data_IF_435276770186
#
_entry.id   IF_435276770186
#
_cell.length_a   1.000
_cell.length_b   1.000
_cell.length_c   1.000
_cell.angle_alpha   90.00
_cell.angle_beta   90.00
_cell.angle_gamma   90.00
#
_symmetry.space_group_name_H-M   'P 1'
#
loop_
_entity.id
_entity.type
_entity.pdbx_description
1 polymer ?
#
# COMPACT_ATOMS: atom_id res chain seq x y z
N UNK A 1 58.34 -42.34 48.23
CA UNK A 1 57.60 -42.93 47.29
C UNK A 1 56.64 -41.77 47.02
N UNK A 2 56.44 -41.75 45.66
CA UNK A 2 55.10 -41.47 44.86
C UNK A 2 53.82 -40.65 46.06
N UNK A 3 53.02 -39.96 44.92
CA UNK A 3 52.58 -39.67 43.94
C UNK A 3 51.51 -38.77 44.29
N UNK A 4 51.13 -37.18 43.09
CA UNK A 4 49.83 -36.81 43.21
C UNK A 4 48.37 -36.55 43.28
N UNK A 5 47.74 -35.97 43.13
CA UNK A 5 47.58 -34.52 42.61
C UNK A 5 46.52 -33.95 42.92
N UNK A 6 46.54 -32.54 43.28
CA UNK A 6 45.20 -31.37 43.07
C UNK A 6 44.22 -31.30 44.22
N UNK A 7 42.96 -30.12 44.47
CA UNK A 7 42.73 -29.15 43.55
C UNK A 7 42.64 -27.50 43.28
N UNK A 8 42.48 -26.94 42.00
CA UNK A 8 42.03 -26.01 41.40
C UNK A 8 42.14 -24.58 41.98
N UNK A 9 42.48 -23.99 41.42
CA UNK A 9 42.72 -22.11 42.11
C UNK A 9 41.32 -21.33 40.91
N UNK A 10 40.79 -20.70 41.71
CA UNK A 10 39.71 -19.17 41.30
C UNK A 10 40.55 -17.97 41.80
N UNK A 11 41.12 -16.82 41.65
CA UNK A 11 41.11 -15.31 41.42
C UNK A 11 40.65 -14.55 40.67
N UNK A 12 39.37 -13.87 41.90
CA UNK A 12 39.58 -12.54 42.04
C UNK A 12 39.81 -11.13 41.38
N UNK A 13 38.15 -11.11 41.65
CA UNK A 13 38.22 -9.56 40.68
C UNK A 13 38.37 -8.28 41.56
N UNK A 14 38.69 -7.05 41.27
CA UNK A 14 38.30 -6.07 41.27
C UNK A 14 38.61 -4.91 40.06
N UNK A 15 37.14 -4.10 39.86
CA UNK A 15 36.78 -2.98 39.20
C UNK A 15 37.76 -1.68 39.07
N UNK A 16 37.94 -0.95 38.19
CA UNK A 16 37.27 0.43 37.80
C UNK A 16 37.57 0.39 36.12
N UNK A 17 36.75 1.78 35.89
CA UNK A 17 37.18 2.57 35.30
C UNK A 17 36.35 2.77 33.68
N UNK A 18 35.57 3.47 33.21
CA UNK A 18 34.62 3.85 32.03
C UNK A 18 35.92 4.76 31.13
N UNK A 19 36.37 3.59 30.17
CA UNK A 19 36.99 4.33 28.77
C UNK A 19 36.39 3.93 27.67
N UNK A 20 35.72 4.96 26.97
CA UNK A 20 35.33 5.21 25.39
C UNK A 20 35.87 3.84 24.75
N UNK A 21 35.19 2.82 24.57
CA UNK A 21 36.34 1.45 23.84
C UNK A 21 36.22 2.34 22.18
N UNK A 22 37.39 2.71 22.03
CA UNK A 22 37.52 3.09 20.04
C UNK A 22 37.08 1.61 20.03
N UNK A 23 36.26 1.20 19.37
CA UNK A 23 35.71 0.24 18.32
C UNK A 23 36.85 0.64 17.46
N UNK A 24 37.59 -0.76 17.48
CA UNK A 24 38.55 -1.35 16.31
C UNK A 24 38.36 -0.85 14.72
N UNK A 25 39.50 -0.81 14.11
CA UNK A 25 38.76 -0.78 12.64
C UNK A 25 38.27 -1.49 11.92
N UNK A 26 37.17 -1.27 11.48
CA UNK A 26 36.56 -2.51 10.52
C UNK A 26 37.45 -3.08 9.57
N UNK A 27 38.15 -4.63 10.08
CA UNK A 27 38.78 -5.28 8.68
C UNK A 27 37.80 -5.27 7.66
N UNK A 28 38.19 -4.58 6.61
CA UNK A 28 37.89 -5.03 4.95
C UNK A 28 36.88 -6.69 5.18
N UNK A 29 35.52 -6.48 5.22
CA UNK A 29 34.76 -6.82 4.43
C UNK A 29 34.27 -6.26 3.71
N UNK A 30 34.55 -6.74 2.31
CA UNK A 30 33.71 -5.26 1.58
C UNK A 30 32.50 -5.75 1.24
N UNK A 31 31.30 -5.49 1.05
CA UNK A 31 29.85 -6.08 0.57
C UNK A 31 30.08 -6.49 -0.71
N UNK A 32 29.38 -7.59 -1.09
CA UNK A 32 29.26 -8.84 -1.64
C UNK A 32 29.55 -8.12 -3.25
N UNK A 33 30.14 -9.18 -4.49
CA UNK A 33 30.16 -8.92 -5.52
C UNK A 33 29.37 -8.56 -6.26
N UNK A 34 29.68 -7.88 -7.33
CA UNK A 34 28.22 -7.22 -8.64
C UNK A 34 27.35 -7.92 -8.58
N UNK A 35 26.11 -7.80 -8.95
CA UNK A 35 24.58 -8.53 -9.21
C UNK A 35 24.81 -9.10 -9.94
N UNK A 36 24.58 -10.71 -9.87
CA UNK A 36 24.75 -11.67 -11.31
C UNK A 36 23.80 -11.11 -12.46
N UNK A 37 22.84 -10.90 -11.65
CA UNK A 37 21.91 -9.48 -12.84
C UNK A 37 22.52 -8.79 -13.46
N UNK A 38 22.06 -9.32 -15.19
CA UNK A 38 22.29 -8.48 -15.89
C UNK A 38 21.35 -6.79 -15.98
N UNK A 39 21.99 -5.83 -16.76
CA UNK A 39 21.66 -4.42 -16.74
C UNK A 39 19.64 -4.36 -17.34
N UNK A 40 19.02 -3.65 -16.22
CA UNK A 40 17.65 -3.78 -16.62
C UNK A 40 17.72 -2.52 -17.83
N UNK A 41 17.40 -3.63 -19.31
CA UNK A 41 17.31 -2.73 -20.01
C UNK A 41 16.26 -1.82 -20.47
N UNK A 42 16.12 -0.37 -19.58
CA UNK A 42 15.51 0.55 -20.05
C UNK A 42 15.63 1.43 -21.49
N UNK A 43 14.58 0.95 -22.10
CA UNK A 43 14.76 0.52 -23.65
C UNK A 43 14.32 2.80 -24.35
N UNK A 44 15.28 3.72 -24.13
CA UNK A 44 15.22 4.41 -24.56
C UNK A 44 16.51 5.46 -25.19
N UNK A 45 17.99 4.86 -24.56
CA UNK A 45 18.86 5.51 -25.21
C UNK A 45 19.89 3.79 -25.33
N UNK A 46 20.11 3.48 -26.27
CA UNK A 46 21.29 2.37 -26.28
C UNK A 46 22.57 2.52 -25.96
N UNK A 47 22.84 3.81 -25.33
CA UNK A 47 24.50 3.82 -25.49
C UNK A 47 24.88 4.66 -24.13
N UNK A 48 24.05 5.12 -23.05
CA UNK A 48 24.88 5.26 -21.50
C UNK A 48 24.43 4.03 -20.29
N UNK A 49 23.26 2.95 -20.48
CA UNK A 49 23.22 2.50 -19.25
C UNK A 49 24.76 1.03 -19.57
N UNK A 50 24.94 0.72 -20.49
CA UNK A 50 25.82 -0.39 -20.38
C UNK A 50 27.21 0.52 -20.26
N UNK A 51 27.95 1.60 -19.87
CA UNK A 51 28.77 2.37 -19.84
C UNK A 51 28.88 2.58 -18.35
N UNK A 52 27.95 2.93 -17.75
CA UNK A 52 27.25 2.93 -16.47
C UNK A 52 27.36 1.54 -15.45
N UNK A 53 26.63 0.73 -16.18
CA UNK A 53 27.31 -0.49 -15.61
C UNK A 53 28.71 -1.06 -15.69
N UNK A 54 29.67 -0.73 -17.18
CA UNK A 54 31.00 -1.33 -17.17
C UNK A 54 31.28 -0.51 -15.67
N UNK A 55 31.52 0.70 -15.83
CA UNK A 55 32.41 1.18 -14.82
C UNK A 55 31.93 0.53 -13.57
N UNK A 56 30.87 0.54 -13.03
CA UNK A 56 30.11 -0.22 -11.73
C UNK A 56 30.85 -1.36 -11.59
N UNK A 57 30.96 -2.26 -12.81
CA UNK A 57 32.26 -3.48 -12.57
C UNK A 57 33.61 -3.45 -12.21
N UNK A 58 33.61 -2.16 -13.16
CA UNK A 58 35.10 -1.65 -12.66
C UNK A 58 35.74 -1.00 -11.52
N UNK A 59 34.78 -0.60 -11.03
CA UNK A 59 34.82 0.37 -9.34
C UNK A 59 34.93 -0.58 -8.95
N UNK A 60 34.04 -1.70 -8.60
CA UNK A 60 33.82 -2.75 -7.48
C UNK A 60 34.96 -3.74 -7.44
N UNK A 61 35.77 -4.13 -8.88
CA UNK A 61 36.19 -5.14 -8.94
C UNK A 61 37.92 -4.17 -8.24
N UNK A 62 37.67 -3.12 -8.65
CA UNK A 62 39.02 -2.15 -8.24
C UNK A 62 39.24 -2.05 -6.54
N UNK A 63 38.15 -2.01 -5.70
CA UNK A 63 37.63 -2.18 -4.65
C UNK A 63 37.93 -3.43 -4.43
N UNK A 64 37.62 -4.86 -4.70
CA UNK A 64 38.07 -6.28 -4.39
C UNK A 64 39.25 -6.60 -4.21
N UNK A 65 40.11 -6.22 -5.49
CA UNK A 65 41.48 -6.85 -5.59
C UNK A 65 42.69 -6.03 -4.65
N UNK A 66 42.29 -5.71 -3.35
CA UNK A 66 43.70 -5.09 -2.60
C UNK A 66 43.92 -4.17 -2.97
N UNK A 67 43.34 -2.94 -4.08
CA UNK A 67 44.17 -2.17 -4.76
C UNK A 67 43.38 -1.09 -3.40
N UNK A 68 43.70 -0.17 -3.07
CA UNK A 68 42.98 0.98 -2.08
C UNK A 68 42.16 1.64 -3.07
N UNK A 69 40.88 1.50 -2.59
CA UNK A 69 39.42 1.77 -3.04
C UNK A 69 38.96 3.48 -2.61
N UNK A 70 39.35 4.56 -3.67
CA UNK A 70 39.06 5.73 -3.28
C UNK A 70 37.41 5.59 -2.78
N UNK A 71 37.73 7.03 -1.47
CA UNK A 71 36.90 7.47 -0.99
C UNK A 71 35.65 7.81 -1.63
N UNK A 72 35.94 8.41 -2.62
CA UNK A 72 35.38 8.73 -3.56
C UNK A 72 34.42 7.50 -4.68
N UNK A 73 34.95 6.88 -4.62
CA UNK A 73 34.85 5.64 -5.60
C UNK A 73 33.40 4.69 -4.75
N UNK A 74 33.92 4.39 -3.46
CA UNK A 74 32.95 3.58 -2.50
C UNK A 74 31.52 4.58 -2.50
N UNK A 75 31.56 5.99 -2.46
CA UNK A 75 30.51 6.58 -2.43
C UNK A 75 29.59 6.92 -3.47
N UNK A 76 30.53 6.62 -4.97
CA UNK A 76 29.90 6.56 -6.14
C UNK A 76 29.06 4.86 -6.43
N UNK A 77 29.57 4.16 -5.97
CA UNK A 77 28.95 3.00 -6.28
C UNK A 77 27.58 2.80 -5.19
N UNK A 78 27.59 3.15 -3.96
CA UNK A 78 26.44 3.76 -3.09
C UNK A 78 25.13 4.06 -4.03
N UNK A 79 25.84 5.69 -4.66
CA UNK A 79 24.89 6.20 -5.40
C UNK A 79 24.33 5.67 -6.52
N UNK A 80 25.19 4.55 -7.45
CA UNK A 80 24.20 3.52 -8.48
C UNK A 80 23.56 2.98 -7.88
N UNK A 81 23.94 2.26 -6.61
CA UNK A 81 22.81 1.20 -5.91
C UNK A 81 21.73 2.25 -5.63
N UNK A 82 21.70 3.46 -5.14
CA UNK A 82 20.41 4.26 -4.49
C UNK A 82 19.61 4.47 -5.33
N UNK A 83 20.56 5.05 -6.93
CA UNK A 83 19.59 5.50 -7.99
C UNK A 83 18.80 4.49 -9.22
N UNK A 84 19.36 3.41 -9.18
CA UNK A 84 19.45 2.08 -9.85
C UNK A 84 20.16 2.81 -11.27
N UNK A 85 21.14 3.14 -11.33
CA UNK A 85 22.10 3.71 -12.77
C UNK A 85 22.82 2.75 -13.16
N UNK A 86 23.12 2.23 -14.13
CA UNK A 86 23.83 0.80 -14.75
C UNK A 86 23.07 -0.78 -13.93
N UNK A 87 22.31 -0.56 -12.57
CA UNK A 87 22.64 -1.48 -11.33
C UNK A 87 21.10 -2.00 -11.12
N UNK A 88 20.62 -2.80 -10.87
CA UNK A 88 18.97 -2.66 -10.29
C UNK A 88 18.69 -1.71 -8.95
N UNK A 89 17.74 -1.04 -8.79
CA UNK A 89 18.16 -0.05 -7.34
C UNK A 89 18.10 -0.95 -6.31
N UNK A 90 19.16 -0.58 -5.28
CA UNK A 90 19.13 -1.71 -4.05
C UNK A 90 19.11 -0.82 -2.90
N UNK A 91 18.17 -0.38 -2.20
CA UNK A 91 18.93 1.01 -1.60
C UNK A 91 19.22 0.25 -0.05
N UNK A 92 19.56 -1.01 0.48
CA UNK A 92 20.00 -1.31 1.51
C UNK A 92 21.92 -1.76 1.11
N UNK A 93 22.15 -2.22 -0.02
CA UNK A 93 23.19 -2.08 -0.71
C UNK A 93 23.61 -0.65 -0.75
N UNK A 94 23.14 0.19 -0.89
CA UNK A 94 23.67 1.68 -1.26
C UNK A 94 24.01 2.33 0.44
N UNK A 95 23.14 1.83 1.58
CA UNK A 95 23.15 2.08 2.73
C UNK A 95 24.67 1.32 3.34
N UNK A 96 24.99 0.40 2.61
CA UNK A 96 26.35 -0.78 3.21
C UNK A 96 27.29 0.04 2.32
N UNK A 97 27.67 0.22 1.40
CA UNK A 97 28.50 1.25 0.96
C UNK A 97 28.76 2.96 1.26
N UNK A 98 27.81 3.16 1.49
CA UNK A 98 27.89 4.86 2.42
C UNK A 98 27.99 4.36 3.52
N UNK A 99 27.86 3.74 4.39
CA UNK A 99 28.45 3.66 5.45
C UNK A 99 30.04 2.82 5.73
N UNK A 100 30.60 2.83 4.76
CA UNK A 100 32.35 2.46 3.83
C UNK A 100 32.66 3.62 4.20
N UNK A 101 32.19 4.48 3.06
CA UNK A 101 32.61 5.71 2.43
C UNK A 101 32.67 6.32 3.64
N UNK A 102 31.87 6.45 4.93
CA UNK A 102 31.50 7.51 6.00
C UNK A 102 32.74 6.91 6.92
N UNK A 103 32.75 5.53 6.97
CA UNK A 103 33.65 4.93 7.89
C UNK A 103 35.22 5.59 7.79
N UNK A 104 35.53 6.12 6.22
CA UNK A 104 37.00 6.21 5.73
C UNK A 104 36.75 8.25 5.82
N UNK A 105 35.51 8.62 6.04
CA UNK A 105 35.23 10.19 6.08
C UNK A 105 35.04 10.62 5.14
N UNK A 106 33.87 10.05 4.16
CA UNK A 106 33.51 11.29 2.82
C UNK A 106 32.28 11.83 3.36
N UNK A 107 32.46 13.07 3.25
CA UNK A 107 31.11 13.89 4.16
C UNK A 107 30.10 14.07 3.27
N UNK A 108 29.83 13.56 2.59
CA UNK A 108 28.22 13.63 1.33
C UNK A 108 27.92 11.74 1.77
N UNK A 109 28.67 10.99 2.63
CA UNK A 109 28.19 9.63 2.75
C UNK A 109 27.37 9.62 3.69
N UNK A 110 27.84 10.62 4.97
CA UNK A 110 26.87 10.62 5.93
C UNK A 110 25.26 11.53 5.42
N UNK A 111 25.61 12.14 4.88
CA UNK A 111 24.35 13.11 4.64
C UNK A 111 22.96 12.35 3.55
N UNK A 112 24.00 11.42 2.85
CA UNK A 112 23.30 10.56 2.27
C UNK A 112 22.04 9.32 2.94
N UNK A 113 23.07 8.50 4.26
CA UNK A 113 22.50 8.09 4.97
C UNK A 113 21.20 8.51 5.85
N UNK A 114 21.47 9.78 6.08
CA UNK A 114 20.51 10.70 6.89
C UNK A 114 19.02 11.06 5.92
N UNK A 115 19.63 11.04 4.47
CA UNK A 115 18.36 10.90 3.58
C UNK A 115 17.37 10.04 3.51
N UNK A 116 18.25 8.15 3.19
CA UNK A 116 17.21 7.36 3.38
C UNK A 116 16.93 7.33 4.30
N UNK A 117 17.41 7.34 5.47
CA UNK A 117 16.65 6.57 6.73
C UNK A 117 14.99 8.23 6.38
N UNK A 118 15.47 9.09 6.19
CA UNK A 118 14.57 9.99 5.90
C UNK A 118 13.40 9.30 4.95
N UNK A 119 13.47 9.05 3.86
CA UNK A 119 13.23 8.27 2.87
C UNK A 119 12.42 7.04 3.00
N UNK A 120 13.00 6.29 4.06
CA UNK A 120 12.32 5.17 4.89
C UNK A 120 11.36 5.74 5.34
N UNK A 121 11.13 6.69 6.37
CA UNK A 121 9.98 6.69 7.32
C UNK A 121 9.10 7.69 6.21
N UNK A 122 9.42 8.18 5.62
CA UNK A 122 7.92 8.53 4.47
C UNK A 122 7.31 7.69 3.41
N UNK A 123 8.40 6.55 3.09
CA UNK A 123 7.82 5.70 2.67
C UNK A 123 6.50 4.61 3.69
N UNK A 124 6.94 4.23 5.02
CA UNK A 124 5.87 4.11 5.94
C UNK A 124 4.64 4.65 6.11
N UNK A 125 4.80 6.41 6.11
CA UNK A 125 3.84 6.94 6.26
C UNK A 125 3.21 6.76 4.56
N UNK A 126 3.17 7.29 3.78
CA UNK A 126 3.02 6.50 2.06
C UNK A 126 2.27 5.26 2.38
N UNK A 127 2.48 4.09 3.11
CA UNK A 127 2.06 2.69 2.79
C UNK A 127 0.76 3.22 4.41
N UNK A 128 1.08 3.54 5.06
CA UNK A 128 -0.56 3.82 5.72
C UNK A 128 -1.44 4.59 5.14
N UNK A 129 -0.90 5.62 4.75
CA UNK A 129 -2.40 6.43 3.70
C UNK A 129 -3.03 5.59 2.72
N UNK A 130 -1.80 5.01 1.75
CA UNK A 130 -2.79 3.74 0.78
C UNK A 130 -3.57 3.21 1.66
N UNK A 131 -3.14 2.30 2.51
CA UNK A 131 -3.88 1.79 3.43
C UNK A 131 -5.46 2.10 3.91
N UNK A 132 -5.42 3.73 4.75
CA UNK A 132 -6.40 4.43 4.89
C UNK A 132 -6.92 4.56 3.97
N UNK A 133 -6.93 5.18 2.54
CA UNK A 133 -6.92 5.24 1.09
C UNK A 133 -8.23 4.18 0.59
N UNK A 134 -7.41 2.72 1.04
CA UNK A 134 -8.44 1.68 0.40
C UNK A 134 -9.29 1.57 1.51
N UNK A 135 -9.38 1.79 3.08
CA UNK A 135 -10.24 1.62 3.82
C UNK A 135 -11.80 2.85 3.32
N UNK A 136 -11.38 3.69 2.71
CA UNK A 136 -11.76 5.06 2.54
C UNK A 136 -12.70 4.37 1.37
N UNK A 137 -12.46 4.17 0.33
CA UNK A 137 -12.54 3.61 -0.83
C UNK A 137 -13.94 2.13 -1.05
N UNK A 138 -13.77 1.45 0.40
CA UNK A 138 -14.17 0.41 0.40
C UNK A 138 -15.76 0.36 1.27
N UNK A 139 -15.57 1.61 1.83
CA UNK A 139 -16.81 2.50 2.81
C UNK A 139 -17.80 3.10 2.12
N UNK A 140 -17.07 3.65 0.51
CA UNK A 140 -17.59 4.80 -0.37
C UNK A 140 -18.57 3.85 -1.53
N UNK A 141 -17.95 2.42 -1.43
CA UNK A 141 -18.27 1.24 -2.37
C UNK A 141 -19.67 1.03 -1.71
N UNK A 142 -19.59 0.41 -0.28
CA UNK A 142 -20.85 0.29 0.11
C UNK A 142 -21.67 1.28 0.59
N UNK A 143 -21.70 2.03 0.78
CA UNK A 143 -22.54 3.10 0.36
C UNK A 143 -23.50 3.87 -0.85
N UNK A 144 -22.79 3.67 -1.74
CA UNK A 144 -22.74 3.53 -3.11
C UNK A 144 -23.60 2.45 -3.93
N UNK A 145 -23.07 1.40 -3.34
CA UNK A 145 -23.89 -0.41 -3.78
C UNK A 145 -25.49 -0.04 -2.16
N UNK A 146 -25.62 0.41 -1.55
CA UNK A 146 -26.78 0.73 -0.70
C UNK A 146 -27.45 1.47 -1.20
N UNK A 147 -27.47 2.59 -1.43
CA UNK A 147 -27.83 3.96 -2.24
C UNK A 147 -28.56 3.12 -3.72
N UNK A 148 -27.98 2.49 -4.33
CA UNK A 148 -28.32 1.88 -5.79
C UNK A 148 -29.51 0.86 -5.30
N UNK A 149 -29.21 0.09 -3.88
CA UNK A 149 -30.83 -0.58 -3.65
C UNK A 149 -31.58 0.30 -3.66
N UNK A 150 -31.50 0.91 -2.35
CA UNK A 150 -32.52 1.71 -2.59
C UNK A 150 -33.11 2.55 -3.57
N UNK A 151 -32.27 2.98 -4.73
CA UNK A 151 -33.24 3.81 -5.89
C UNK A 151 -34.07 2.52 -6.62
N UNK A 152 -33.52 1.43 -6.49
CA UNK A 152 -33.79 0.73 -7.14
C UNK A 152 -35.35 -0.09 -6.33
N UNK A 153 -35.48 0.38 -5.81
CA UNK A 153 -36.70 0.07 -4.52
C UNK A 153 -37.56 1.16 -4.72
N UNK A 154 -37.18 2.22 -4.88
CA UNK A 154 -37.93 3.51 -5.40
C UNK A 154 -38.54 3.29 -6.41
N UNK A 155 -37.54 2.87 -7.38
CA UNK A 155 -38.29 3.04 -8.49
C UNK A 155 -39.09 1.59 -8.96
N UNK A 156 -38.79 0.32 -8.78
CA UNK A 156 -39.98 -0.64 -8.75
C UNK A 156 -41.41 -0.19 -7.32
N UNK A 157 -41.30 0.58 -6.52
CA UNK A 157 -42.46 1.43 -5.63
C UNK A 157 -43.78 2.05 -6.72
N UNK A 158 -42.69 3.11 -7.24
CA UNK A 158 -43.31 4.04 -7.91
C UNK A 158 -44.17 2.83 -9.20
N UNK A 159 -43.49 2.37 -9.78
CA UNK A 159 -44.18 1.16 -10.43
C UNK A 159 -45.56 0.44 -10.56
N UNK A 160 -44.91 0.08 -8.98
CA UNK A 160 -45.94 -0.52 -8.79
C UNK A 160 -47.53 0.44 -8.20
N UNK A 161 -47.00 1.51 -7.84
CA UNK A 161 -47.99 2.52 -7.30
C UNK A 161 -48.90 2.77 -9.26
N UNK A 162 -48.04 2.99 -9.87
CA UNK A 162 -48.55 3.76 -11.18
C UNK A 162 -49.86 2.62 -11.34
N UNK A 163 -49.09 1.60 -11.58
CA UNK A 163 -49.97 0.43 -12.06
C UNK A 163 -51.31 -0.07 -11.36
N UNK A 164 -51.45 0.24 -9.84
CA UNK A 164 -52.12 0.36 -9.26
C UNK A 164 -53.04 1.07 -9.50
N UNK A 165 -52.97 2.46 -9.43
CA UNK A 165 -53.86 3.61 -10.78
C UNK A 165 -54.02 3.22 -11.50
N UNK A 166 -53.59 2.61 -12.72
CA UNK A 166 -53.89 2.36 -14.15
C UNK A 166 -54.76 1.54 -13.67
N UNK A 167 -54.88 0.61 -12.81
CA UNK A 167 -56.02 -0.45 -12.91
C UNK A 167 -57.43 0.23 -11.94
N UNK A 168 -57.25 0.88 -10.99
CA UNK A 168 -58.34 1.79 -10.50
C UNK A 168 -58.88 2.78 -11.74
N UNK A 169 -57.97 3.34 -12.68
CA UNK A 169 -58.56 4.48 -13.83
C UNK A 169 -59.42 3.91 -14.65
N UNK A 170 -59.39 2.12 -14.64
CA UNK A 170 -59.82 1.66 -15.96
C UNK A 170 -61.62 1.29 -15.30
N UNK A 171 -61.06 0.66 -14.05
CA UNK A 171 -62.12 -0.46 -13.55
C UNK A 171 -63.24 1.24 -12.81
N UNK A 172 -62.61 2.97 -12.82
CA UNK A 172 -63.65 3.62 -12.61
C UNK A 172 -64.21 3.78 -13.79
N UNK A 173 -63.38 4.36 -14.78
CA UNK A 173 -64.33 3.94 -16.24
C UNK A 173 -65.74 3.55 -16.89
N UNK A 174 -65.12 2.42 -16.04
CA UNK A 174 -66.41 1.31 -16.22
C UNK A 174 -67.61 1.60 -15.39
N UNK A 175 -67.59 1.75 -14.37
CA UNK A 175 -68.57 2.64 -13.50
C UNK A 175 -69.03 3.78 -14.14
N UNK A 176 -68.84 4.57 -14.95
CA UNK A 176 -69.31 6.13 -15.46
C UNK A 176 -69.92 5.58 -16.70
N UNK A 177 -69.70 4.35 -16.89
CA UNK A 177 -70.12 4.11 -18.30
C UNK A 177 -71.29 3.09 -18.00
N UNK A 178 -71.67 2.30 -16.77
CA UNK A 178 -72.16 1.26 -16.45
C UNK A 178 -73.39 1.58 -16.26
N UNK A 179 -73.85 2.98 -16.69
CA UNK A 179 -75.79 3.42 -16.50
C UNK A 179 -76.41 2.64 -14.90
N UNK A 180 -75.92 2.55 -13.83
CA UNK A 180 -76.33 2.46 -13.19
C UNK A 180 -77.15 3.54 -12.71
N UNK A 181 -77.56 3.42 -11.17
CA UNK A 181 -78.19 4.43 -10.37
C UNK A 181 -77.33 5.22 -9.54
N UNK A 182 -77.17 6.63 -9.31
CA UNK A 182 -76.55 7.09 -8.67
C UNK A 182 -75.56 6.61 -7.19
N UNK A 183 -76.61 6.05 -6.51
CA UNK A 183 -76.36 5.16 -5.13
C UNK A 183 -75.25 4.12 -5.68
N UNK A 184 -75.40 3.13 -6.76
CA UNK A 184 -74.62 2.39 -6.47
C UNK A 184 -73.52 2.34 -7.42
N UNK A 185 -73.21 3.79 -8.14
CA UNK A 185 -72.02 4.46 -8.41
C UNK A 185 -71.07 4.48 -7.18
N UNK A 186 -71.76 5.41 -6.13
CA UNK A 186 -71.09 5.97 -4.94
C UNK A 186 -70.53 4.90 -4.24
N UNK A 187 -71.34 3.72 -3.99
CA UNK A 187 -70.80 2.59 -3.68
C UNK A 187 -69.84 1.69 -3.85
N UNK A 188 -69.78 1.39 -5.54
CA UNK A 188 -68.86 1.26 -6.29
C UNK A 188 -67.73 2.09 -6.08
N UNK A 189 -67.74 3.29 -6.10
CA UNK A 189 -66.20 4.09 -6.03
C UNK A 189 -65.50 3.86 -4.53
N UNK A 190 -66.33 4.00 -3.61
CA UNK A 190 -65.97 3.28 -2.28
C UNK A 190 -65.53 2.29 -2.12
N UNK A 191 -65.68 0.93 -2.95
CA UNK A 191 -65.26 -0.39 -3.28
C UNK A 191 -63.84 -0.11 -3.78
N UNK A 192 -64.03 0.74 -5.06
CA UNK A 192 -62.69 0.94 -5.50
C UNK A 192 -61.26 1.62 -4.86
N UNK A 193 -61.68 2.42 -4.07
CA UNK A 193 -61.03 3.40 -2.99
C UNK A 193 -60.51 2.66 -2.23
N UNK A 194 -61.31 1.72 -1.61
CA UNK A 194 -60.67 1.01 -0.40
C UNK A 194 -59.91 -0.66 -1.22
N UNK A 195 -59.90 -0.63 -2.19
CA UNK A 195 -59.08 -1.92 -2.97
C UNK A 195 -57.76 -0.72 -3.25
N UNK A 196 -57.56 -0.04 -3.77
CA UNK A 196 -56.61 1.66 -4.53
C UNK A 196 -55.50 1.47 -3.05
N UNK A 197 -56.36 1.41 -2.24
CA UNK A 197 -55.47 1.80 -0.73
C UNK A 197 -54.63 0.65 -0.45
N UNK A 198 -54.95 -0.50 -0.17
CA UNK A 198 -55.23 -1.83 0.03
C UNK A 198 -53.86 -1.68 -1.14
N UNK A 199 -53.82 -1.99 -2.43
CA UNK A 199 -52.61 -2.26 -3.08
C UNK A 199 -51.65 -1.65 -3.29
N UNK A 200 -51.67 0.10 -2.81
CA UNK A 200 -50.94 0.87 -2.22
C UNK A 200 -50.22 0.33 -1.14
N UNK A 201 -51.03 0.08 -0.83
CA UNK A 201 -50.13 -0.15 1.54
C UNK A 201 -49.56 -1.74 0.84
N UNK A 202 -49.37 -2.41 -0.15
CA UNK A 202 -48.95 -3.57 -0.35
C UNK A 202 -47.22 -3.25 -1.16
N UNK A 203 -47.75 -2.25 -2.24
CA UNK A 203 -46.27 -1.82 -2.71
C UNK A 203 -45.90 -1.11 -1.74
N UNK A 204 -45.84 -0.31 -0.39
CA UNK A 204 -45.46 0.32 -0.04
C UNK A 204 -44.63 -0.93 1.10
N UNK A 205 -45.09 -2.23 1.64
CA UNK A 205 -44.81 -3.04 2.20
C UNK A 205 -43.64 -3.85 1.90
N UNK A 206 -43.94 -3.79 0.71
CA UNK A 206 -42.99 -4.65 -0.48
C UNK A 206 -41.75 -4.29 -0.85
N UNK A 207 -41.86 -2.72 -0.74
CA UNK A 207 -40.28 -2.29 -1.44
C UNK A 207 -39.76 -1.50 -0.23
N UNK A 208 -40.71 -0.76 0.64
CA UNK A 208 -40.04 0.36 1.47
C UNK A 208 -39.41 -0.22 2.31
N UNK A 209 -39.50 -1.44 2.50
CA UNK A 209 -38.95 -1.97 4.38
C UNK A 209 -37.69 -2.11 4.13
#
# INVERSE_FOLDING_TARGET
QNNKSQPIHIKSGSIPSKTRQIETPITENLPENPPEDKPIENTANKSEPQSHYQWFVDAINRCTTGKKCDINTQFQIGVMFFKGDGVPQDRSKAVEWFKIAESHGHPQAKKALELIDKLNSLEDLVNNIETVKQKIQNVQQKWENDRKKRLEAENNYDKCIAKANETYNKDSRLYDMSGFASWQIEDGYKRLNEKLEKDKKYCETYYLK
#
